data_IF_676865425048
#
_entry.id   IF_676865425048
#
_cell.length_a   1.000
_cell.length_b   1.000
_cell.length_c   1.000
_cell.angle_alpha   90.00
_cell.angle_beta   90.00
_cell.angle_gamma   90.00
#
_symmetry.space_group_name_H-M   'P 1'
#
loop_
_entity.id
_entity.type
_entity.pdbx_description
1 polymer ?
#
# COMPACT_ATOMS: atom_id res chain seq x y z
N UNK A 1 -22.76 -47.86 -23.33
CA UNK A 1 -22.02 -47.27 -23.00
C UNK A 1 -21.59 -46.20 -22.89
N UNK A 2 -22.00 -45.26 -22.11
CA UNK A 2 -22.30 -43.88 -21.67
C UNK A 2 -21.10 -43.22 -21.57
N UNK A 3 -20.22 -42.17 -22.11
CA UNK A 3 -19.23 -41.63 -21.81
C UNK A 3 -19.32 -40.35 -20.43
N UNK A 4 -19.08 -40.79 -19.50
CA UNK A 4 -18.85 -40.02 -18.10
C UNK A 4 -17.71 -38.52 -18.61
N UNK A 5 -18.47 -37.25 -18.75
CA UNK A 5 -17.93 -36.44 -19.17
C UNK A 5 -18.41 -35.50 -17.65
N UNK A 6 -17.75 -36.14 -16.87
CA UNK A 6 -18.07 -34.77 -15.73
C UNK A 6 -16.85 -33.69 -15.67
N UNK A 7 -17.51 -32.81 -16.36
CA UNK A 7 -16.74 -31.42 -16.13
C UNK A 7 -16.12 -31.03 -14.66
N UNK A 8 -14.66 -31.19 -14.73
CA UNK A 8 -13.99 -30.77 -13.85
C UNK A 8 -14.49 -29.60 -13.16
N UNK A 9 -14.99 -29.18 -12.14
CA UNK A 9 -15.01 -27.75 -11.84
C UNK A 9 -13.64 -27.25 -11.27
N UNK A 10 -13.16 -26.49 -12.30
CA UNK A 10 -11.62 -25.59 -12.02
C UNK A 10 -12.09 -24.76 -10.72
N UNK A 11 -11.84 -25.67 -9.55
CA UNK A 11 -11.73 -24.65 -8.79
C UNK A 11 -10.58 -23.62 -8.96
N UNK A 12 -11.06 -22.24 -8.49
CA UNK A 12 -10.86 -20.94 -8.46
C UNK A 12 -9.55 -20.88 -7.72
N UNK A 13 -8.34 -20.90 -8.75
CA UNK A 13 -7.09 -21.24 -8.02
C UNK A 13 -6.33 -20.13 -7.49
N UNK A 14 -6.18 -20.14 -6.22
CA UNK A 14 -6.10 -19.21 -5.63
C UNK A 14 -4.32 -19.22 -5.54
N UNK A 15 -3.16 -18.69 -5.94
CA UNK A 15 -1.80 -18.53 -6.39
C UNK A 15 -1.43 -19.70 -4.53
N UNK A 16 -0.11 -20.24 -4.81
CA UNK A 16 0.25 -20.27 -3.38
C UNK A 16 0.51 -19.56 -2.69
N UNK A 17 0.51 -19.37 -1.47
CA UNK A 17 1.20 -18.35 -0.27
C UNK A 17 2.37 -17.49 -0.41
N UNK A 18 3.07 -18.33 -1.04
CA UNK A 18 4.42 -17.37 -1.46
C UNK A 18 4.55 -16.87 -2.79
N UNK A 19 3.60 -17.31 -3.44
CA UNK A 19 3.18 -16.71 -4.95
C UNK A 19 2.17 -15.92 -5.07
N UNK A 20 1.38 -15.69 -4.39
CA UNK A 20 0.25 -14.63 -4.01
C UNK A 20 0.92 -13.33 -4.96
N UNK A 21 0.61 -12.32 -5.99
CA UNK A 21 1.16 -11.16 -5.97
C UNK A 21 0.62 -10.51 -4.96
N UNK A 22 -0.74 -10.40 -4.36
CA UNK A 22 -1.47 -9.80 -3.43
C UNK A 22 -0.50 -9.47 -2.04
N UNK A 23 0.45 -10.58 -1.79
CA UNK A 23 1.45 -10.53 -0.31
C UNK A 23 2.61 -9.63 -0.69
N UNK A 24 3.13 -10.59 -1.83
CA UNK A 24 4.34 -9.65 -2.25
C UNK A 24 4.46 -8.58 -2.09
N UNK A 25 2.87 -7.56 -2.98
CA UNK A 25 2.63 -6.21 -2.64
C UNK A 25 2.42 -5.10 -1.44
N UNK A 26 1.73 -6.19 -0.64
CA UNK A 26 1.89 -6.13 1.04
C UNK A 26 2.96 -5.95 1.45
N UNK A 27 3.91 -6.73 1.36
CA UNK A 27 5.36 -6.66 2.06
C UNK A 27 6.25 -5.12 1.64
N UNK A 28 5.72 -4.92 -0.03
CA UNK A 28 6.32 -3.81 -0.43
C UNK A 28 5.66 -2.94 0.36
N UNK A 29 4.47 -2.82 0.46
CA UNK A 29 3.86 -1.25 1.18
C UNK A 29 4.59 -1.47 2.78
N UNK A 30 4.65 -2.89 3.29
CA UNK A 30 4.85 -3.26 5.02
C UNK A 30 6.49 -1.82 4.71
N UNK A 31 7.21 -2.36 3.85
CA UNK A 31 8.29 -1.89 4.30
C UNK A 31 8.35 -0.02 3.65
N UNK A 32 7.81 0.24 2.38
CA UNK A 32 7.55 1.53 2.34
C UNK A 32 6.76 2.04 3.86
N UNK A 33 6.10 1.83 4.32
CA UNK A 33 5.71 2.36 5.98
C UNK A 33 6.37 2.31 6.81
N UNK A 34 7.03 1.06 7.20
CA UNK A 34 8.85 1.22 7.99
C UNK A 34 9.72 2.36 7.22
N UNK A 35 10.13 2.19 6.69
CA UNK A 35 10.95 3.77 5.64
C UNK A 35 10.08 5.11 6.07
N UNK A 36 8.68 4.94 5.82
CA UNK A 36 8.01 6.15 6.19
C UNK A 36 8.26 7.14 7.64
N UNK A 37 7.94 5.97 8.62
CA UNK A 37 8.09 6.47 9.49
C UNK A 37 9.16 6.25 10.64
N UNK A 38 10.34 5.46 10.27
CA UNK A 38 11.27 5.62 10.86
C UNK A 38 12.76 6.52 10.11
N UNK A 39 12.19 7.26 8.83
CA UNK A 39 13.29 8.09 8.00
C UNK A 39 12.47 9.51 9.11
N UNK A 40 11.44 9.81 8.83
CA UNK A 40 10.87 10.87 9.58
C UNK A 40 10.40 11.17 10.49
N UNK A 41 10.71 10.34 11.86
CA UNK A 41 10.54 10.52 12.85
C UNK A 41 11.56 11.12 13.84
N UNK A 42 11.37 12.28 14.64
CA UNK A 42 12.86 12.45 15.23
C UNK A 42 13.45 11.25 16.36
N UNK A 43 14.30 11.17 17.03
CA UNK A 43 14.69 10.21 18.22
C UNK A 43 14.49 9.55 19.19
N UNK A 44 14.74 8.78 20.16
CA UNK A 44 14.11 7.81 20.55
C UNK A 44 13.62 9.04 22.18
N UNK A 45 13.65 10.24 22.14
CA UNK A 45 13.30 11.47 22.84
C UNK A 45 12.40 11.90 22.77
N UNK A 46 11.72 11.55 21.61
CA UNK A 46 9.91 12.31 21.65
C UNK A 46 8.93 11.04 21.64
N UNK A 47 7.93 11.06 22.75
CA UNK A 47 6.74 10.24 23.13
C UNK A 47 6.33 9.88 21.86
N UNK A 48 5.51 11.19 21.04
CA UNK A 48 4.84 10.52 20.15
C UNK A 48 5.52 10.18 18.97
N UNK A 49 7.12 10.14 18.25
CA UNK A 49 8.01 9.24 17.56
C UNK A 49 8.09 7.85 17.82
N UNK A 50 8.24 7.43 19.51
CA UNK A 50 8.36 6.61 19.86
C UNK A 50 6.82 5.88 19.95
N UNK A 51 6.07 6.04 20.37
CA UNK A 51 4.90 5.83 20.11
C UNK A 51 4.69 5.40 18.87
N UNK A 52 4.42 6.12 17.55
CA UNK A 52 4.44 5.67 16.37
C UNK A 52 4.98 4.57 15.70
N UNK A 53 6.68 4.62 16.06
CA UNK A 53 7.39 3.61 15.54
C UNK A 53 6.58 2.06 16.30
N UNK A 54 6.33 2.31 17.83
CA UNK A 54 5.73 1.18 18.44
C UNK A 54 4.65 0.32 17.72
N UNK A 55 3.66 1.44 16.96
CA UNK A 55 2.44 1.23 16.72
C UNK A 55 2.24 0.07 15.23
N UNK A 56 4.03 0.89 14.38
CA UNK A 56 3.92 0.78 13.21
C UNK A 56 4.43 -1.19 13.01
N UNK A 57 5.34 -1.29 14.11
CA UNK A 57 6.07 -2.79 14.64
C UNK A 57 4.86 -3.19 14.86
N UNK A 58 4.14 -2.78 15.68
CA UNK A 58 3.07 -3.98 16.05
C UNK A 58 1.96 -3.89 14.99
N UNK A 59 1.57 -3.46 14.31
CA UNK A 59 0.75 -3.04 12.58
C UNK A 59 1.63 -4.09 11.54
N UNK A 60 2.77 -3.92 11.38
CA UNK A 60 3.52 -4.73 10.89
C UNK A 60 3.94 -6.34 11.23
N UNK A 61 3.87 -6.65 12.25
CA UNK A 61 4.34 -8.06 12.96
C UNK A 61 3.05 -8.98 12.95
N UNK A 62 1.40 -7.83 13.06
CA UNK A 62 0.31 -8.63 13.44
C UNK A 62 -0.34 -8.89 11.67
N UNK A 63 0.35 -8.09 10.82
CA UNK A 63 0.07 -8.14 9.57
C UNK A 63 0.88 -9.33 8.80
N UNK A 64 1.77 -9.81 9.07
CA UNK A 64 3.18 -10.57 9.01
C UNK A 64 1.98 -12.10 9.70
N UNK A 65 1.82 -11.71 10.83
CA UNK A 65 1.17 -13.15 11.35
C UNK A 65 -0.21 -13.57 10.48
N UNK A 66 -1.32 -12.02 10.38
CA UNK A 66 -2.27 -12.65 9.53
C UNK A 66 -2.43 -13.07 7.88
N UNK A 67 -1.62 -12.56 7.22
CA UNK A 67 -0.96 -12.80 5.88
C UNK A 67 -0.13 -14.53 5.99
N UNK A 68 1.01 -14.85 7.06
CA UNK A 68 1.43 -16.12 6.63
C UNK A 68 1.13 -17.52 7.63
N UNK A 69 0.68 -16.72 9.21
CA UNK A 69 0.49 -18.23 9.95
C UNK A 69 -0.54 -18.17 10.00
N UNK A 70 -1.66 -16.55 10.47
CA UNK A 70 -3.40 -17.26 10.21
C UNK A 70 -3.88 -17.01 9.13
N UNK A 71 -3.62 -17.40 7.68
CA UNK A 71 -3.86 -16.31 6.76
C UNK A 71 -5.39 -16.27 6.81
N UNK A 72 -6.32 -14.94 6.61
CA UNK A 72 -7.23 -14.57 6.07
C UNK A 72 -7.73 -14.95 4.79
N UNK A 73 -9.42 -14.68 4.13
CA UNK A 73 -9.35 -14.80 3.29
C UNK A 73 -9.32 -13.65 2.26
N UNK A 74 -8.82 -12.91 1.39
CA UNK A 74 -8.47 -11.73 0.66
C UNK A 74 -9.34 -11.48 -0.27
N UNK A 75 -10.56 -12.69 -0.47
CA UNK A 75 -11.62 -12.10 -1.58
C UNK A 75 -11.12 -13.13 -2.47
N UNK A 76 -11.46 -13.44 -3.79
CA UNK A 76 -11.61 -13.89 -5.13
C UNK A 76 -10.13 -13.36 -5.60
N UNK A 77 -9.05 -14.49 -6.39
CA UNK A 77 -8.17 -13.67 -7.07
C UNK A 77 -8.55 -13.37 -8.19
N UNK A 78 -8.46 -12.58 -9.18
CA UNK A 78 -8.30 -11.88 -10.72
C UNK A 78 -7.28 -11.65 -11.32
N UNK A 79 -6.30 -13.05 -11.79
CA UNK A 79 -5.16 -12.33 -12.70
C UNK A 79 -5.45 -11.39 -13.03
N UNK A 80 -4.07 -10.35 -13.33
CA UNK A 80 -4.20 -9.17 -14.25
C UNK A 80 -4.03 -9.47 -15.83
N UNK A 81 -4.15 -8.65 -16.59
CA UNK A 81 -4.24 -8.74 -17.80
C UNK A 81 -2.94 -8.15 -18.34
N UNK A 82 -2.15 -8.62 -19.09
CA UNK A 82 -0.59 -8.36 -19.84
C UNK A 82 -0.47 -6.62 -19.77
N UNK A 83 -1.79 -6.47 -20.39
CA UNK A 83 -2.06 -4.71 -20.57
C UNK A 83 -1.29 -4.06 -19.44
N UNK A 84 -1.64 -4.42 -18.26
CA UNK A 84 -1.69 -4.10 -16.92
C UNK A 84 -0.26 -4.10 -16.53
N UNK A 85 0.15 -4.63 -17.16
CA UNK A 85 1.76 -5.08 -16.28
C UNK A 85 2.43 -3.66 -17.03
N UNK A 86 2.37 -3.54 -18.42
CA UNK A 86 2.67 -2.21 -18.97
C UNK A 86 2.80 -1.12 -18.08
N UNK A 87 0.89 -0.76 -17.53
CA UNK A 87 0.71 0.18 -16.65
C UNK A 87 1.90 0.34 -15.41
N UNK A 88 1.21 -1.00 -14.87
CA UNK A 88 2.30 -1.32 -13.84
C UNK A 88 3.80 -0.87 -13.67
N UNK A 89 4.45 -0.55 -15.08
CA UNK A 89 5.93 -0.59 -15.22
C UNK A 89 5.70 0.85 -15.38
N UNK A 90 5.13 1.94 -16.33
CA UNK A 90 4.83 2.89 -16.31
C UNK A 90 4.62 3.96 -15.62
N UNK A 91 3.58 3.29 -14.53
CA UNK A 91 3.35 4.11 -13.07
C UNK A 91 4.60 3.63 -12.21
N UNK A 92 5.75 2.69 -12.20
CA UNK A 92 6.86 2.75 -11.49
C UNK A 92 8.15 4.05 -12.05
N UNK A 93 7.91 3.88 -13.17
CA UNK A 93 8.25 5.09 -13.79
C UNK A 93 8.24 6.55 -13.52
N UNK A 94 7.11 6.53 -13.43
CA UNK A 94 6.46 7.72 -12.98
C UNK A 94 6.53 8.30 -12.11
N UNK A 95 6.76 7.41 -11.53
CA UNK A 95 6.91 7.77 -9.81
C UNK A 95 8.10 7.86 -9.61
N UNK A 96 9.08 7.73 -10.06
CA UNK A 96 10.25 7.96 -9.75
C UNK A 96 10.76 9.13 -10.64
N UNK A 97 10.28 9.19 -11.52
CA UNK A 97 10.59 11.00 -12.17
C UNK A 97 9.83 11.68 -11.63
N UNK A 98 8.37 11.97 -11.13
CA UNK A 98 7.83 12.60 -10.48
C UNK A 98 8.40 13.19 -8.86
N UNK A 99 8.83 12.22 -8.31
CA UNK A 99 10.02 12.73 -6.69
C UNK A 99 11.14 13.35 -7.31
N UNK A 100 11.92 12.74 -8.56
CA UNK A 100 12.75 13.28 -8.64
C UNK A 100 12.56 14.64 -9.73
N UNK A 101 11.59 15.49 -10.24
CA UNK A 101 11.31 16.37 -10.59
C UNK A 101 10.92 16.99 -10.09
N UNK A 102 10.10 16.94 -8.96
CA UNK A 102 9.64 17.86 -7.57
C UNK A 102 10.64 17.50 -6.54
N UNK A 103 11.61 16.33 -6.26
CA UNK A 103 12.98 17.17 -5.50
C UNK A 103 13.40 18.03 -5.98
N UNK A 104 13.78 18.24 -7.43
CA UNK A 104 15.05 18.90 -8.10
C UNK A 104 13.84 20.37 -7.97
N UNK A 105 13.35 20.73 -8.24
CA UNK A 105 12.39 21.64 -8.13
C UNK A 105 11.87 22.52 -6.46
N UNK A 106 11.95 22.11 -5.57
CA UNK A 106 12.34 22.00 -4.46
C UNK A 106 13.56 22.37 -4.11
N UNK A 107 14.64 21.81 -4.18
CA UNK A 107 15.78 22.79 -4.46
C UNK A 107 15.85 23.66 -4.78
N UNK A 108 15.58 23.93 -6.10
CA UNK A 108 15.78 24.57 -7.27
C UNK A 108 15.34 26.55 -5.91
N UNK A 109 14.34 26.14 -5.42
CA UNK A 109 13.34 26.99 -4.51
C UNK A 109 14.07 27.27 -2.97
N UNK A 110 14.59 26.17 -2.83
CA UNK A 110 15.09 26.06 -1.39
C UNK A 110 14.69 25.18 0.21
N UNK A 111 12.93 24.92 -0.80
CA UNK A 111 12.41 24.10 0.07
C UNK A 111 12.53 22.39 0.51
N UNK A 112 13.50 22.43 0.47
CA UNK A 112 13.91 20.99 0.33
C UNK A 112 13.19 20.21 1.84
N UNK A 113 12.74 20.66 2.98
CA UNK A 113 12.69 20.46 4.03
C UNK A 113 10.84 19.47 3.22
N UNK A 114 10.15 20.11 2.19
CA UNK A 114 9.16 19.46 1.86
C UNK A 114 9.20 18.26 1.23
N UNK A 115 10.34 17.97 0.85
CA UNK A 115 10.28 16.64 0.24
C UNK A 115 9.47 15.31 0.75
N UNK A 116 9.45 14.90 2.72
CA UNK A 116 8.72 13.93 2.91
C UNK A 116 7.27 13.99 2.48
N UNK A 117 6.73 15.20 2.59
CA UNK A 117 5.14 15.36 2.03
C UNK A 117 5.07 15.22 0.84
N UNK A 118 6.18 15.46 -0.26
CA UNK A 118 6.01 15.42 -1.80
C UNK A 118 5.65 13.86 -1.88
N UNK A 119 6.71 13.05 -1.36
CA UNK A 119 7.21 11.67 -1.53
C UNK A 119 5.56 11.07 -1.11
N UNK A 120 5.31 11.32 0.14
CA UNK A 120 4.42 10.64 0.31
C UNK A 120 2.88 11.26 -0.07
N UNK A 121 2.93 12.24 -0.77
CA UNK A 121 1.75 12.65 -2.21
C UNK A 121 2.26 11.47 -3.28
N UNK A 122 3.29 11.73 -3.81
CA UNK A 122 4.36 10.91 -5.14
C UNK A 122 3.39 9.21 -5.12
N UNK A 123 3.79 8.57 -3.85
CA UNK A 123 3.47 7.48 -3.12
C UNK A 123 2.39 6.88 -3.08
N UNK A 124 1.48 7.92 -3.11
CA UNK A 124 -0.01 8.09 -2.74
C UNK A 124 -0.60 7.79 -3.89
N UNK A 125 -0.31 8.85 -4.78
CA UNK A 125 -0.71 8.83 -6.63
C UNK A 125 -0.45 7.62 -7.10
N UNK A 126 0.60 6.88 -6.58
CA UNK A 126 1.33 5.75 -7.77
C UNK A 126 0.43 4.70 -7.79
N UNK A 127 -0.58 4.54 -6.43
CA UNK A 127 -1.22 3.46 -6.06
C UNK A 127 -2.69 3.59 -6.59
N UNK A 128 -2.65 4.56 -6.96
CA UNK A 128 -4.48 4.92 -7.84
C UNK A 128 -4.56 4.21 -9.24
N UNK A 129 -3.35 4.23 -10.01
CA UNK A 129 -3.78 3.36 -11.50
C UNK A 129 -3.56 1.74 -10.48
N UNK A 130 -3.02 1.35 -9.71
CA UNK A 130 -2.30 0.33 -9.41
C UNK A 130 -4.54 -0.34 -8.83
N UNK A 131 -5.29 0.54 -8.70
CA UNK A 131 -6.47 0.08 -8.07
C UNK A 131 -6.85 0.06 -9.14
N UNK A 132 -7.07 0.88 -9.96
CA UNK A 132 -8.02 0.71 -11.83
C UNK A 132 -7.51 -0.81 -12.45
N UNK A 133 -5.61 -0.83 -12.46
CA UNK A 133 -5.39 -1.94 -12.64
C UNK A 133 -5.89 -3.32 -12.45
N UNK A 134 -5.84 -3.28 -11.09
CA UNK A 134 -5.71 -4.61 -10.02
C UNK A 134 -7.17 -4.94 -9.68
N UNK A 135 -8.23 -3.57 -9.70
CA UNK A 135 -9.50 -3.78 -9.16
C UNK A 135 -9.62 -3.95 -7.94
N UNK A 136 -8.91 -3.47 -7.06
CA UNK A 136 -8.69 -4.24 -5.72
C UNK A 136 -9.04 -2.32 -4.84
N UNK A 137 -10.41 -2.64 -3.93
CA UNK A 137 -10.80 -1.42 -3.47
C UNK A 137 -9.82 -1.11 -2.39
N UNK A 138 -8.75 -2.06 -2.17
CA UNK A 138 -7.71 -1.07 -0.93
C UNK A 138 -7.01 -0.22 -1.39
N UNK A 139 -6.14 0.00 -2.59
CA UNK A 139 -5.32 0.70 -3.28
C UNK A 139 -5.86 2.00 -3.52
N UNK A 140 -7.43 2.22 -3.59
CA UNK A 140 -8.17 3.39 -3.75
C UNK A 140 -8.30 3.70 -2.59
N UNK A 141 -8.49 3.15 -1.73
CA UNK A 141 -8.44 3.73 0.16
C UNK A 141 -6.99 4.21 0.42
N UNK A 142 -6.01 3.39 -0.02
CA UNK A 142 -4.48 3.78 -0.13
C UNK A 142 -4.29 4.77 -0.10
N UNK A 143 -3.77 5.09 -2.08
CA UNK A 143 -3.83 5.81 -2.44
C UNK A 143 -4.63 7.22 -2.60
N UNK A 144 -5.28 7.48 -2.21
CA UNK A 144 -6.09 8.87 -1.88
C UNK A 144 -6.18 9.18 -0.76
N UNK A 145 -6.15 8.29 0.52
CA UNK A 145 -5.55 9.11 1.88
C UNK A 145 -4.08 9.40 1.81
N UNK A 146 -3.48 8.77 1.48
CA UNK A 146 -1.47 8.82 1.73
C UNK A 146 -1.89 10.62 0.66
N UNK A 147 -1.98 10.30 -0.31
CA UNK A 147 -2.12 11.84 -1.53
C UNK A 147 -2.72 12.42 -0.55
N UNK A 148 -3.42 12.76 -0.79
CA UNK A 148 -4.29 13.70 0.41
C UNK A 148 -3.60 14.30 1.95
N UNK A 149 -2.84 13.47 2.24
CA UNK A 149 -2.25 13.72 3.02
C UNK A 149 -0.58 14.27 3.20
N UNK A 150 -0.14 13.78 1.92
CA UNK A 150 1.10 14.24 1.33
C UNK A 150 0.89 15.83 0.78
N UNK A 151 -0.66 15.74 -0.27
CA UNK A 151 -0.94 17.16 -0.57
C UNK A 151 -1.27 18.45 0.57
N UNK A 152 -1.49 17.83 1.62
CA UNK A 152 -1.85 18.72 2.96
C UNK A 152 -0.33 19.50 3.17
N UNK A 153 -0.02 18.25 3.68
CA UNK A 153 1.77 18.78 4.41
C UNK A 153 2.28 19.52 3.06
N UNK A 154 2.21 19.11 1.89
CA UNK A 154 2.60 20.11 1.00
C UNK A 154 1.95 21.85 0.38
N UNK A 155 0.81 21.78 1.03
CA UNK A 155 -0.22 22.90 0.80
C UNK A 155 0.03 23.91 2.65
N UNK A 156 0.06 22.93 3.39
CA UNK A 156 0.64 24.05 4.55
C UNK A 156 1.72 24.64 4.71
N UNK A 157 3.03 23.77 3.57
CA UNK A 157 4.35 24.31 3.43
C UNK A 157 5.46 24.97 4.42
N UNK A 158 5.26 23.63 5.65
CA UNK A 158 6.33 23.75 6.66
C UNK A 158 6.87 22.71 6.97
N UNK A 159 8.29 22.37 7.33
CA UNK A 159 9.21 21.18 7.77
C UNK A 159 8.35 20.11 8.60
N UNK A 160 7.78 21.14 9.69
CA UNK A 160 6.92 19.84 10.34
C UNK A 160 5.59 19.69 9.65
N UNK A 161 5.16 20.39 9.43
CA UNK A 161 3.58 19.15 8.38
C UNK A 161 3.97 18.35 7.05
N UNK A 162 5.23 18.84 6.33
CA UNK A 162 6.02 17.79 5.92
C UNK A 162 6.00 16.26 6.42
N UNK A 163 6.98 16.57 7.59
CA UNK A 163 7.36 14.97 8.60
C UNK A 163 6.21 14.41 8.97
N UNK A 164 5.06 15.35 9.87
CA UNK A 164 3.89 14.78 9.86
C UNK A 164 3.34 13.98 8.69
N UNK A 165 2.89 14.89 7.60
CA UNK A 165 2.29 14.22 6.66
C UNK A 165 2.78 12.56 6.11
N UNK A 166 4.31 13.30 6.22
CA UNK A 166 5.16 11.62 6.21
C UNK A 166 5.02 10.11 6.91
N UNK A 167 5.17 10.61 8.16
CA UNK A 167 5.00 9.81 9.29
C UNK A 167 3.28 9.12 9.44
N UNK A 168 2.43 10.21 9.40
CA UNK A 168 1.29 9.77 9.14
C UNK A 168 0.70 9.18 8.13
N UNK A 169 1.36 9.38 6.92
CA UNK A 169 1.38 8.46 5.84
C UNK A 169 1.32 7.05 5.84
N UNK A 170 2.89 6.48 6.70
CA UNK A 170 3.59 5.65 6.88
C UNK A 170 2.77 4.70 7.83
N UNK A 171 2.35 5.81 8.60
CA UNK A 171 1.37 4.69 10.13
C UNK A 171 -0.12 4.65 9.78
N UNK A 172 -0.45 5.23 8.84
CA UNK A 172 -2.01 4.82 7.89
C UNK A 172 -2.04 3.69 6.69
N UNK A 173 -0.78 3.75 6.07
CA UNK A 173 -0.66 2.95 5.28
C UNK A 173 -0.20 1.12 5.84
N UNK A 174 0.30 1.03 7.38
CA UNK A 174 0.29 -0.27 8.10
C UNK A 174 -0.39 -0.77 8.42
N UNK A 175 -1.64 0.48 8.84
CA UNK A 175 -3.13 -0.09 9.03
C UNK A 175 -4.42 -0.58 8.31
N UNK A 176 -4.26 0.10 7.26
CA UNK A 176 -4.69 -0.17 5.89
C UNK A 176 -4.25 -1.89 5.56
N UNK A 177 -3.23 -2.09 5.62
CA UNK A 177 -2.60 -3.04 5.17
C UNK A 177 -2.79 -4.23 6.81
N UNK A 178 -2.98 -4.04 7.46
CA UNK A 178 -3.22 -4.80 8.90
C UNK A 178 -4.48 -4.89 8.29
N UNK A 179 -5.97 -4.18 8.37
CA UNK A 179 -7.59 -3.96 7.74
C UNK A 179 -7.25 -4.87 6.81
N UNK A 180 -6.90 -4.88 5.56
CA UNK A 180 -6.38 -5.80 4.36
C UNK A 180 -6.15 -7.62 4.80
N UNK A 181 -5.13 -7.42 5.14
CA UNK A 181 -4.94 -8.80 5.97
C UNK A 181 -5.89 -9.67 7.11
N UNK A 182 -6.49 -8.97 7.43
CA UNK A 182 -7.41 -9.45 8.47
C UNK A 182 -8.78 -9.54 7.73
N UNK A 183 -8.77 -9.17 5.92
CA UNK A 183 -9.92 -9.38 5.01
C UNK A 183 -10.67 -8.26 5.33
N UNK A 184 -10.34 -7.02 6.01
CA UNK A 184 -11.69 -5.95 5.62
C UNK A 184 -12.36 -5.82 4.19
N UNK A 185 -11.06 -5.86 3.55
CA UNK A 185 -11.23 -5.73 2.14
C UNK A 185 -12.16 -6.94 1.33
N UNK A 186 -12.25 -8.20 1.42
CA UNK A 186 -12.86 -8.88 1.11
C UNK A 186 -14.27 -8.84 0.42
N UNK A 187 -14.46 -8.56 -0.68
CA UNK A 187 -15.90 -8.62 -0.94
C UNK A 187 -16.90 -9.83 -0.44
N UNK A 188 -18.53 -9.90 -0.53
CA UNK A 188 -19.13 -11.02 0.10
C UNK A 188 -18.48 -12.20 -0.25
N UNK A 189 -18.45 -13.34 0.91
CA UNK A 189 -18.45 -14.45 0.55
C UNK A 189 -19.45 -14.85 -0.65
N UNK A 190 -19.39 -15.46 -1.56
CA UNK A 190 -20.40 -16.29 -2.22
C UNK A 190 -20.80 -17.47 -1.30
N UNK A 191 -21.83 -17.71 -0.24
CA UNK A 191 -22.48 -18.04 0.32
C UNK A 191 -22.23 -19.17 -0.38
N UNK A 192 -21.90 -20.58 0.05
CA UNK A 192 -22.10 -22.01 -0.25
C UNK A 192 -23.74 -21.90 0.32
N UNK A 193 -24.60 -21.41 -0.21
CA UNK A 193 -26.54 -21.79 -0.43
C UNK A 193 -26.34 -23.18 -0.96
N UNK A 194 -26.16 -24.47 -0.27
CA UNK A 194 -26.83 -26.09 -0.73
C UNK A 194 -27.36 -26.59 0.72
#
# INVERSE_FOLDING_TARGET
>A
MARDSTTASSSVDTPPRFVDPRRSGTLIGLFGAGVFVFSYTPGFTDPVSVAARILVIAAITSTLWFLFASPRFLGPFTAPRRRHIGIYLLCVIMEFALIALGTGRLTSVGELELQPALIALVVGLHFIPFAWAFQERMFYTLGSVLALLGGAGLLVGTQTSALAAAVGAGLIMSLILLAYSLGMFAGPRRGTDR
#
